data_IF_867928358763
#
_entry.id   IF_867928358763
#
_cell.length_a   1.000
_cell.length_b   1.000
_cell.length_c   1.000
_cell.angle_alpha   90.00
_cell.angle_beta   90.00
_cell.angle_gamma   90.00
#
_symmetry.space_group_name_H-M   'P 1'
#
loop_
_entity.id
_entity.type
_entity.pdbx_description
1 polymer ?
#
# COMPACT_ATOMS: atom_id res chain seq x y z
N UNK A 1 -20.85 -63.54 1.95
CA UNK A 1 -19.70 -62.82 1.99
C UNK A 1 -19.49 -61.91 0.90
N UNK A 2 -19.55 -61.99 -0.39
CA UNK A 2 -19.44 -61.53 -1.21
C UNK A 2 -20.41 -60.18 -1.44
N UNK A 3 -21.73 -60.83 -1.69
CA UNK A 3 -22.68 -59.45 -1.80
C UNK A 3 -23.11 -58.43 -0.80
N UNK A 4 -22.80 -59.08 0.82
CA UNK A 4 -22.56 -58.25 1.97
C UNK A 4 -21.39 -56.88 1.75
N UNK A 5 -20.33 -57.87 1.18
CA UNK A 5 -19.10 -56.51 1.60
C UNK A 5 -19.28 -55.56 0.13
N UNK A 6 -19.93 -55.90 -1.22
CA UNK A 6 -20.30 -54.90 -2.10
C UNK A 6 -21.36 -53.96 -1.76
N UNK A 7 -22.29 -54.43 -1.03
CA UNK A 7 -23.69 -53.28 0.07
C UNK A 7 -22.87 -52.34 0.81
N UNK A 8 -22.00 -52.56 1.34
CA UNK A 8 -20.90 -52.10 2.57
C UNK A 8 -20.16 -51.19 2.00
N UNK A 9 -19.69 -51.32 0.70
CA UNK A 9 -18.60 -50.60 0.02
C UNK A 9 -19.45 -49.16 -1.17
N UNK A 10 -20.85 -49.95 -1.53
CA UNK A 10 -21.44 -48.90 -1.96
C UNK A 10 -22.27 -47.96 -1.03
N UNK A 11 -22.17 -48.28 0.20
CA UNK A 11 -23.13 -47.31 1.21
C UNK A 11 -21.95 -46.16 1.62
N UNK A 12 -20.67 -47.08 2.02
CA UNK A 12 -19.74 -46.06 2.03
C UNK A 12 -19.26 -45.27 1.04
N UNK A 13 -19.03 -45.39 -0.21
CA UNK A 13 -19.32 -44.57 -1.38
C UNK A 13 -20.41 -43.54 -1.23
N UNK A 14 -21.68 -43.84 -1.16
CA UNK A 14 -22.87 -43.01 -1.52
C UNK A 14 -22.25 -41.61 -0.28
N UNK A 15 -21.81 -42.48 1.12
CA UNK A 15 -22.09 -41.83 2.18
C UNK A 15 -20.49 -40.38 1.90
N UNK A 16 -19.37 -41.25 1.63
CA UNK A 16 -18.34 -40.12 0.79
C UNK A 16 -19.14 -39.41 -0.12
N UNK A 17 -19.50 -39.38 -1.04
CA UNK A 17 -20.26 -38.48 -2.02
C UNK A 17 -21.02 -37.33 -1.32
N UNK A 18 -22.07 -37.59 -0.49
CA UNK A 18 -22.38 -36.94 0.44
C UNK A 18 -22.20 -35.95 1.11
N UNK A 19 -20.81 -36.95 1.67
CA UNK A 19 -20.00 -35.79 2.50
C UNK A 19 -19.15 -34.70 1.62
N UNK A 20 -18.98 -35.29 0.21
CA UNK A 20 -18.11 -34.39 -0.95
C UNK A 20 -19.11 -33.05 -1.06
N UNK A 21 -20.13 -32.78 -1.02
CA UNK A 21 -21.22 -32.12 -1.70
C UNK A 21 -21.90 -31.12 -0.12
N UNK A 22 -21.81 -32.02 0.96
CA UNK A 22 -22.19 -30.85 2.09
C UNK A 22 -20.40 -29.90 2.17
N UNK A 23 -19.23 -30.38 1.56
CA UNK A 23 -17.64 -29.18 1.86
C UNK A 23 -18.59 -28.25 0.48
N UNK A 24 -18.99 -28.18 -0.56
CA UNK A 24 -19.07 -27.47 -1.76
C UNK A 24 -20.35 -26.58 -1.69
N UNK A 25 -20.96 -26.29 -0.23
CA UNK A 25 -21.73 -25.05 -0.09
C UNK A 25 -21.24 -23.89 1.11
N UNK A 26 -19.74 -24.08 1.57
CA UNK A 26 -19.51 -22.92 1.77
C UNK A 26 -19.25 -21.61 0.72
N UNK A 27 -20.19 -21.36 0.76
CA UNK A 27 -20.34 -20.30 -0.12
C UNK A 27 -19.03 -19.17 -0.25
N UNK A 28 -18.32 -19.04 -1.21
CA UNK A 28 -16.99 -17.75 -1.10
C UNK A 28 -18.04 -16.88 -1.23
N UNK A 29 -18.27 -16.19 -0.33
CA UNK A 29 -18.31 -14.80 -0.22
C UNK A 29 -17.51 -13.79 -0.67
N UNK A 30 -17.58 -13.19 -1.52
CA UNK A 30 -16.70 -11.99 -2.16
C UNK A 30 -16.70 -10.81 -0.85
N UNK A 31 -17.37 -10.90 0.10
CA UNK A 31 -16.79 -10.00 1.11
C UNK A 31 -16.08 -10.20 2.13
N UNK A 32 -15.43 -9.53 2.86
CA UNK A 32 -14.68 -9.70 3.47
C UNK A 32 -15.36 -10.06 5.16
N UNK A 33 -14.98 -10.86 6.02
CA UNK A 33 -15.75 -10.79 7.26
C UNK A 33 -15.22 -9.75 7.74
N UNK A 34 -16.22 -9.72 9.25
CA UNK A 34 -15.90 -8.24 9.87
C UNK A 34 -14.46 -8.83 11.08
N UNK A 35 -13.76 -7.79 11.27
CA UNK A 35 -12.75 -8.02 11.92
C UNK A 35 -12.86 -8.76 13.45
N UNK A 36 -12.25 -9.69 13.24
CA UNK A 36 -12.48 -11.01 14.78
C UNK A 36 -12.28 -10.10 16.31
N UNK A 37 -11.30 -8.71 16.18
CA UNK A 37 -11.37 -8.06 17.61
C UNK A 37 -10.06 -8.37 18.02
N UNK A 38 -9.09 -9.07 17.96
CA UNK A 38 -8.08 -10.00 18.20
C UNK A 38 -7.04 -9.18 18.07
N UNK A 39 -5.99 -9.00 19.13
CA UNK A 39 -4.90 -8.42 18.51
C UNK A 39 -3.94 -9.32 17.70
N UNK A 40 -2.94 -9.21 16.25
CA UNK A 40 -2.11 -9.82 15.70
C UNK A 40 -1.63 -10.84 16.76
N UNK A 41 -0.55 -12.00 15.92
CA UNK A 41 0.42 -12.63 16.77
C UNK A 41 1.38 -11.74 16.57
N UNK A 42 2.00 -11.44 18.13
CA UNK A 42 3.01 -10.71 18.36
C UNK A 42 4.49 -11.58 18.62
N UNK A 43 4.29 -13.14 18.12
CA UNK A 43 5.82 -13.61 17.89
C UNK A 43 6.32 -13.69 16.93
N UNK A 44 5.64 -13.23 15.70
CA UNK A 44 5.97 -13.25 13.87
C UNK A 44 6.41 -11.90 13.73
N UNK A 45 7.03 -11.55 13.06
CA UNK A 45 7.97 -10.34 12.38
C UNK A 45 6.42 -9.48 11.16
N UNK A 46 6.67 -8.18 11.87
CA UNK A 46 5.67 -7.32 11.19
C UNK A 46 5.72 -7.49 9.81
N UNK A 47 4.58 -7.36 8.87
CA UNK A 47 4.50 -7.63 7.75
C UNK A 47 4.37 -5.68 7.11
N UNK A 48 5.17 -5.50 6.79
CA UNK A 48 5.15 -3.61 6.33
C UNK A 48 4.61 -3.87 4.59
N UNK A 49 3.66 -3.16 4.40
CA UNK A 49 3.07 -2.42 3.07
C UNK A 49 3.63 -1.07 3.33
N UNK A 50 4.06 -0.93 2.02
CA UNK A 50 4.38 1.02 1.99
C UNK A 50 3.84 1.47 0.98
N UNK A 51 2.75 2.36 1.74
CA UNK A 51 2.16 3.14 0.73
C UNK A 51 2.29 4.68 0.23
N UNK A 52 3.26 4.86 -1.60
CA UNK A 52 3.55 5.84 -1.53
C UNK A 52 2.93 6.45 -2.41
N UNK A 53 2.91 8.11 -2.61
CA UNK A 53 2.27 8.63 -4.02
C UNK A 53 2.05 9.75 -3.38
N UNK A 54 1.03 10.44 -4.25
CA UNK A 54 0.39 12.07 -4.60
C UNK A 54 -1.33 12.34 -3.65
N UNK A 55 -1.42 13.34 -3.93
CA UNK A 55 -3.32 13.49 -3.37
C UNK A 55 -3.65 12.45 -3.44
N UNK A 56 -3.93 11.32 -4.44
CA UNK A 56 -4.79 10.10 -4.09
C UNK A 56 -4.49 9.53 -2.74
N UNK A 57 -3.06 9.45 -2.55
CA UNK A 57 -3.33 8.35 -1.62
C UNK A 57 -3.06 9.00 -0.18
N UNK A 58 -3.55 10.58 0.18
CA UNK A 58 -3.55 11.05 1.19
C UNK A 58 -4.85 10.93 1.77
N UNK A 59 -5.69 10.35 1.47
CA UNK A 59 -7.12 9.99 1.47
C UNK A 59 -8.46 11.28 2.10
N UNK A 60 -8.84 11.49 0.42
CA UNK A 60 -9.73 12.84 0.40
C UNK A 60 -11.40 12.03 0.51
N UNK A 61 -11.59 10.61 1.03
CA UNK A 61 -12.68 10.14 0.79
C UNK A 61 -13.38 10.53 2.67
N UNK A 62 -14.43 11.23 2.06
CA UNK A 62 -15.34 11.36 3.72
C UNK A 62 -15.87 10.68 4.37
N UNK A 63 -15.87 10.50 5.38
CA UNK A 63 -16.48 9.11 6.35
C UNK A 63 -18.31 9.36 6.51
N UNK A 64 -18.51 10.86 6.74
CA UNK A 64 -19.97 11.26 7.23
C UNK A 64 -20.06 12.76 6.15
N UNK A 65 -21.06 13.26 6.50
CA UNK A 65 -22.14 12.33 7.02
C UNK A 65 -22.81 11.25 6.43
N UNK A 66 -23.99 10.31 7.03
CA UNK A 66 -24.83 9.73 5.62
C UNK A 66 -25.61 10.20 4.55
N UNK A 67 -26.01 11.45 4.91
CA UNK A 67 -27.26 12.37 3.82
C UNK A 67 -25.73 13.04 2.65
N UNK A 68 -24.69 13.30 2.68
CA UNK A 68 -23.98 13.29 1.65
C UNK A 68 -23.50 11.98 0.56
N UNK A 69 -24.73 12.06 -0.72
CA UNK A 69 -24.24 11.16 -1.59
C UNK A 69 -23.05 11.07 -1.71
N UNK A 70 -22.30 9.28 -1.46
CA UNK A 70 -20.87 9.14 -1.96
C UNK A 70 -20.16 9.06 -0.78
N UNK A 71 -20.30 9.54 0.66
CA UNK A 71 -19.79 9.36 1.87
C UNK A 71 -19.62 8.19 2.50
N UNK A 72 -18.87 7.61 3.18
CA UNK A 72 -19.07 6.11 3.57
C UNK A 72 -20.03 5.76 4.31
N UNK A 73 -20.43 6.39 5.01
CA UNK A 73 -21.83 6.17 6.19
C UNK A 73 -22.57 6.09 4.82
N UNK A 74 -22.76 7.04 3.59
CA UNK A 74 -23.93 6.39 2.65
C UNK A 74 -24.01 5.46 2.07
N UNK A 75 -22.55 4.86 2.09
CA UNK A 75 -22.17 3.64 0.98
C UNK A 75 -22.57 2.05 2.02
N UNK A 76 -22.57 2.40 3.11
CA UNK A 76 -22.89 1.54 4.44
C UNK A 76 -24.11 1.25 4.34
N UNK A 77 -24.61 2.51 5.29
CA UNK A 77 -26.20 2.73 5.70
C UNK A 77 -27.43 2.66 4.73
N UNK A 78 -27.10 3.65 3.45
CA UNK A 78 -28.12 3.39 2.36
C UNK A 78 -27.50 2.55 1.40
N UNK A 79 -26.62 2.44 0.90
CA UNK A 79 -26.29 1.36 -0.34
C UNK A 79 -25.84 -0.32 0.34
N UNK A 80 -25.85 -0.42 1.26
CA UNK A 80 -25.16 -2.03 1.92
C UNK A 80 -23.70 -2.21 1.38
N UNK A 81 -23.06 -1.72 0.98
CA UNK A 81 -21.98 -1.62 0.92
C UNK A 81 -20.76 -1.74 1.85
N UNK A 82 -19.60 -2.59 1.63
CA UNK A 82 -18.64 -2.92 2.56
C UNK A 82 -19.28 -3.20 4.00
N UNK A 83 -19.84 -4.68 3.93
CA UNK A 83 -20.83 -4.53 5.38
C UNK A 83 -19.65 -5.09 6.58
N UNK A 84 -18.17 -5.21 6.67
CA UNK A 84 -17.23 -5.56 7.10
C UNK A 84 -16.84 -4.39 8.32
N UNK A 85 -17.42 -3.23 7.23
CA UNK A 85 -16.89 -2.18 7.98
C UNK A 85 -17.78 -1.61 9.10
N UNK A 86 -18.62 -1.61 9.50
CA UNK A 86 -20.00 -1.71 10.78
C UNK A 86 -20.04 -3.26 11.14
N UNK A 87 -20.37 -3.01 12.58
CA UNK A 87 -20.55 -4.09 13.86
C UNK A 87 -21.98 -3.92 13.97
N UNK A 88 -22.64 -5.10 14.31
CA UNK A 88 -24.05 -5.57 14.83
C UNK A 88 -24.46 -4.29 15.63
N UNK A 89 -23.81 -3.40 15.70
CA UNK A 89 -24.10 -2.35 16.72
C UNK A 89 -24.57 -0.84 15.56
N UNK A 90 -23.94 -1.13 14.60
CA UNK A 90 -23.76 0.07 13.79
C UNK A 90 -22.53 0.96 13.55
N UNK A 91 -21.32 0.64 14.86
CA UNK A 91 -20.67 1.19 14.82
C UNK A 91 -19.22 0.83 13.71
N UNK A 92 -18.52 1.44 13.43
CA UNK A 92 -16.83 1.07 12.83
C UNK A 92 -16.17 0.39 13.15
N UNK A 93 -16.09 -0.51 12.88
CA UNK A 93 -14.94 -1.85 13.00
C UNK A 93 -13.59 -1.17 13.08
N UNK A 94 -12.93 -1.86 13.94
CA UNK A 94 -11.55 -1.56 14.20
C UNK A 94 -10.61 -2.78 14.34
N UNK A 95 -9.60 -2.60 13.62
CA UNK A 95 -8.29 -3.81 13.06
C UNK A 95 -7.58 -3.67 13.93
N UNK A 96 -7.64 -4.65 15.69
CA UNK A 96 -6.75 -4.85 16.16
C UNK A 96 -5.23 -5.40 16.13
N UNK A 97 -5.17 -5.92 14.65
CA UNK A 97 -3.77 -6.56 13.98
C UNK A 97 -3.29 -5.92 12.48
N UNK A 98 -4.08 -4.33 12.55
CA UNK A 98 -3.47 -3.68 11.36
C UNK A 98 -3.44 -2.42 11.69
N UNK A 99 -2.25 -1.89 11.87
CA UNK A 99 -1.69 -0.74 12.41
C UNK A 99 -1.73 0.05 11.12
N UNK A 100 -2.04 1.36 11.25
CA UNK A 100 -1.76 2.65 10.10
C UNK A 100 -1.37 3.80 10.69
N UNK A 101 -0.27 3.76 10.15
CA UNK A 101 0.45 4.95 9.89
C UNK A 101 1.44 5.86 9.04
N UNK A 102 0.62 6.90 9.10
CA UNK A 102 0.92 8.24 8.26
C UNK A 102 2.18 9.11 8.38
N UNK A 103 3.25 9.20 7.85
CA UNK A 103 3.86 10.27 8.35
C UNK A 103 4.09 11.80 6.59
N UNK A 104 4.23 12.22 7.20
CA UNK A 104 4.29 13.44 6.00
C UNK A 104 5.88 14.60 5.68
N UNK A 105 6.26 14.94 5.00
CA UNK A 105 7.21 15.91 5.23
C UNK A 105 6.79 16.95 5.29
N UNK A 106 7.30 17.55 6.34
CA UNK A 106 6.77 19.46 6.90
C UNK A 106 7.49 20.26 5.64
N UNK A 107 6.40 21.17 5.68
CA UNK A 107 6.81 22.32 4.65
C UNK A 107 7.72 23.42 5.09
N UNK A 108 8.59 23.38 4.64
CA UNK A 108 9.80 24.05 4.78
C UNK A 108 10.77 23.77 6.00
N UNK A 109 10.95 22.52 6.69
CA UNK A 109 11.85 22.27 6.96
C UNK A 109 12.59 21.13 6.65
N UNK A 110 14.06 21.07 6.67
CA UNK A 110 14.96 19.96 6.21
C UNK A 110 14.52 18.68 6.39
N UNK A 111 14.17 17.26 5.69
CA UNK A 111 13.62 16.50 6.05
C UNK A 111 14.39 15.33 6.94
N UNK A 112 15.88 16.09 6.62
CA UNK A 112 16.83 15.30 7.73
C UNK A 112 16.87 15.93 8.97
N UNK A 113 16.52 17.01 9.11
CA UNK A 113 15.68 17.45 10.79
C UNK A 113 14.56 16.39 11.46
N UNK A 114 15.18 15.34 12.25
CA UNK A 114 14.15 13.92 12.31
C UNK A 114 14.05 14.63 13.86
N UNK A 115 14.36 15.88 14.44
CA UNK A 115 13.52 16.65 15.82
C UNK A 115 12.23 16.89 15.66
N UNK A 116 12.31 17.31 14.30
CA UNK A 116 11.01 18.15 13.45
C UNK A 116 9.93 17.16 13.16
N UNK A 117 10.49 15.68 12.73
CA UNK A 117 9.95 14.69 12.46
C UNK A 117 8.90 14.11 12.87
N UNK A 118 7.45 13.55 12.73
CA UNK A 118 6.32 13.30 13.19
C UNK A 118 5.61 12.36 12.31
N UNK A 119 4.35 11.61 13.17
CA UNK A 119 3.56 10.76 12.31
C UNK A 119 2.41 11.96 12.21
N UNK A 120 1.93 11.75 11.41
CA UNK A 120 0.48 12.56 11.24
C UNK A 120 -0.68 11.12 11.52
N UNK A 121 -0.61 9.91 11.75
CA UNK A 121 -1.32 9.39 12.24
C UNK A 121 -0.47 8.07 12.67
N UNK A 122 -1.07 7.48 13.94
CA UNK A 122 -0.50 5.98 14.45
C UNK A 122 -2.05 6.16 15.15
N UNK A 123 -2.68 5.23 14.42
CA UNK A 123 -3.82 4.26 14.97
C UNK A 123 -3.95 3.01 14.26
N UNK A 124 -5.01 2.51 15.45
CA UNK A 124 -5.32 0.61 14.43
C UNK A 124 -6.16 1.49 13.63
N UNK A 125 -6.20 0.52 12.40
CA UNK A 125 -7.00 0.82 11.18
C UNK A 125 -8.38 0.36 11.43
N UNK A 126 -9.22 1.97 11.25
CA UNK A 126 -10.72 2.54 11.87
C UNK A 126 -11.27 3.47 10.74
N UNK A 127 -12.22 3.26 10.16
CA UNK A 127 -13.09 4.25 9.56
C UNK A 127 -12.74 5.67 10.27
N UNK A 128 -11.86 6.87 9.81
CA UNK A 128 -12.01 8.30 10.73
C UNK A 128 -12.55 8.80 10.00
N UNK A 129 -12.66 10.17 10.38
CA UNK A 129 -12.73 11.81 9.24
C UNK A 129 -12.35 11.89 7.57
N UNK A 130 -11.11 11.06 7.78
CA UNK A 130 -11.39 10.88 6.16
C UNK A 130 -10.78 9.88 6.15
N UNK A 131 -10.15 9.17 4.52
CA UNK A 131 -9.69 8.06 4.57
C UNK A 131 -9.32 7.78 3.14
N UNK A 132 -8.01 6.93 2.79
CA UNK A 132 -8.16 7.04 1.45
C UNK A 132 -7.80 5.45 1.16
N UNK A 133 -6.80 4.84 0.07
CA UNK A 133 -6.80 3.64 -0.23
C UNK A 133 -6.54 2.66 1.23
N UNK A 134 -5.45 3.18 2.11
CA UNK A 134 -4.88 2.82 3.09
C UNK A 134 -6.43 1.46 4.21
N UNK A 135 -8.14 2.31 4.08
CA UNK A 135 -8.62 1.56 4.45
C UNK A 135 -9.20 0.20 4.00
N UNK A 136 -9.44 0.42 3.16
CA UNK A 136 -10.26 -0.61 2.15
C UNK A 136 -9.05 -2.28 2.08
N UNK A 137 -7.46 -1.06 1.65
CA UNK A 137 -6.25 -1.91 1.27
C UNK A 137 -5.98 -2.71 3.08
N UNK A 138 -6.09 -2.03 3.71
CA UNK A 138 -5.90 -2.69 4.76
C UNK A 138 -7.01 -4.06 5.66
N UNK A 139 -7.96 -3.51 4.99
CA UNK A 139 -9.22 -4.65 5.55
C UNK A 139 -8.76 -6.29 4.80
N UNK A 140 -8.49 -5.59 3.51
CA UNK A 140 -8.13 -6.93 2.67
C UNK A 140 -6.55 -7.35 3.16
N UNK A 141 -5.59 -6.76 3.52
CA UNK A 141 -4.23 -7.63 3.62
C UNK A 141 -4.48 -8.05 5.33
N UNK A 142 -5.28 -7.67 6.22
CA UNK A 142 -4.84 -8.19 7.41
C UNK A 142 -6.11 -9.15 7.37
N UNK A 143 -6.85 -9.19 6.38
CA UNK A 143 -7.74 -10.85 6.54
C UNK A 143 -6.71 -11.71 5.64
N UNK A 144 -5.94 -11.82 4.71
CA UNK A 144 -4.52 -12.34 4.20
C UNK A 144 -3.89 -12.45 5.56
N UNK A 145 -3.44 -11.96 6.36
CA UNK A 145 -2.23 -12.46 7.35
C UNK A 145 -2.82 -12.79 8.78
N UNK A 146 -2.24 -13.41 9.32
CA UNK A 146 -2.55 -14.01 10.47
C UNK A 146 -1.38 -12.88 11.51
N UNK A 147 0.07 -12.38 10.78
CA UNK A 147 1.23 -11.70 11.56
C UNK A 147 0.36 -10.57 11.68
N UNK A 148 1.13 -9.37 12.60
CA UNK A 148 0.92 -8.19 12.74
C UNK A 148 1.45 -7.45 11.32
N UNK A 149 0.51 -6.61 11.01
CA UNK A 149 0.78 -5.99 9.90
C UNK A 149 0.65 -4.47 10.21
N UNK A 150 2.03 -3.61 9.67
CA UNK A 150 2.25 -2.39 9.47
C UNK A 150 1.68 -1.71 7.96
N UNK A 151 0.49 -0.63 7.95
CA UNK A 151 0.20 0.09 6.51
C UNK A 151 0.93 1.39 7.38
N UNK A 152 2.34 1.91 6.45
CA UNK A 152 3.05 2.47 6.29
C UNK A 152 3.14 3.67 5.28
N UNK A 153 2.12 4.60 5.19
CA UNK A 153 1.85 5.44 4.41
C UNK A 153 2.97 6.70 4.62
N UNK A 154 3.67 6.98 3.44
CA UNK A 154 4.63 8.29 3.28
C UNK A 154 4.21 9.02 2.07
N UNK A 155 3.16 9.88 1.97
CA UNK A 155 2.85 10.23 0.88
C UNK A 155 2.66 12.07 1.30
N UNK A 156 2.66 12.72 0.29
CA UNK A 156 2.48 14.66 0.48
C UNK A 156 1.23 14.61 -0.75
N UNK A 157 0.39 15.36 -0.69
CA UNK A 157 -0.07 16.40 -2.33
C UNK A 157 0.82 16.79 -2.94
N UNK A 158 0.17 16.69 -4.23
CA UNK A 158 0.90 17.65 -5.60
C UNK A 158 2.56 17.79 -5.82
N UNK A 159 2.59 16.10 -6.02
CA UNK A 159 3.64 15.98 -6.23
C UNK A 159 3.96 15.13 -7.57
N UNK A 160 4.89 15.16 -8.72
CA UNK A 160 5.12 14.56 -10.04
C UNK A 160 6.01 13.75 -10.06
N UNK A 161 6.17 12.48 -10.49
CA UNK A 161 6.90 11.25 -10.39
C UNK A 161 8.12 11.95 -11.27
N UNK A 162 7.67 13.09 -12.52
CA UNK A 162 8.81 13.61 -13.58
C UNK A 162 9.49 14.79 -13.23
N UNK A 163 9.00 15.04 -11.24
CA UNK A 163 10.10 16.32 -10.73
C UNK A 163 10.12 15.93 -9.06
N UNK A 164 9.47 15.87 -8.55
CA UNK A 164 9.25 15.54 -6.80
C UNK A 164 9.83 14.83 -6.57
N UNK A 165 8.88 13.48 -7.16
CA UNK A 165 9.02 11.92 -6.84
C UNK A 165 10.01 11.09 -7.62
N UNK A 166 10.73 12.10 -8.16
CA UNK A 166 11.83 11.46 -9.32
C UNK A 166 12.66 10.33 -9.03
N UNK A 167 12.95 9.09 -8.97
CA UNK A 167 13.82 8.35 -8.41
C UNK A 167 15.43 8.33 -9.04
N UNK A 168 16.17 8.23 -7.87
CA UNK A 168 17.88 8.01 -8.32
C UNK A 168 18.35 7.28 -9.43
N UNK A 169 18.99 8.71 -10.11
CA UNK A 169 19.28 8.09 -11.47
C UNK A 169 18.37 8.58 -12.39
N UNK A 170 17.56 9.07 -12.39
CA UNK A 170 16.54 9.42 -13.58
C UNK A 170 17.50 10.82 -14.38
N UNK A 171 16.94 10.45 -15.23
CA UNK A 171 17.84 11.35 -16.30
C UNK A 171 17.18 12.28 -17.21
N UNK A 172 18.08 13.86 -17.33
CA UNK A 172 17.34 14.81 -18.01
C UNK A 172 16.62 14.00 -19.30
N UNK A 173 16.13 14.51 -19.77
CA UNK A 173 15.27 14.72 -21.42
C UNK A 173 14.78 15.86 -21.68
N UNK A 174 15.17 15.66 -22.84
CA UNK A 174 13.96 16.90 -24.06
C UNK A 174 13.02 16.65 -24.45
N UNK A 175 12.00 17.81 -24.37
CA UNK A 175 11.06 17.83 -25.40
C UNK A 175 10.36 19.25 -25.43
N UNK A 176 9.97 19.37 -26.62
CA UNK A 176 9.71 20.27 -27.45
C UNK A 176 10.38 21.77 -27.18
N UNK A 177 11.83 21.55 -27.36
CA UNK A 177 12.84 22.52 -26.81
C UNK A 177 12.97 22.82 -25.46
N UNK A 178 12.79 21.94 -24.85
CA UNK A 178 12.73 21.95 -22.77
C UNK A 178 13.82 20.49 -22.76
N UNK A 179 14.43 21.05 -21.82
CA UNK A 179 15.33 19.90 -21.11
C UNK A 179 14.38 20.43 -19.70
N UNK A 180 13.89 18.59 -19.65
CA UNK A 180 13.60 18.23 -18.46
C UNK A 180 14.75 17.75 -17.33
N UNK A 181 14.44 17.85 -16.12
CA UNK A 181 15.02 17.69 -15.08
C UNK A 181 15.73 15.99 -15.17
N UNK A 182 16.98 15.75 -14.55
CA UNK A 182 16.92 14.46 -14.05
C UNK A 182 17.52 14.91 -12.48
N UNK A 183 17.66 12.99 -11.81
CA UNK A 183 17.46 13.66 -10.28
C UNK A 183 18.66 14.62 -9.71
N UNK A 184 18.57 15.14 -8.91
CA UNK A 184 18.82 16.51 -8.15
C UNK A 184 19.01 17.64 -8.67
N UNK A 185 18.55 17.62 -9.75
CA UNK A 185 18.32 19.07 -10.42
C UNK A 185 17.37 20.57 -9.75
N UNK A 186 18.27 21.18 -10.09
CA UNK A 186 17.74 22.34 -9.00
C UNK A 186 16.36 23.12 -9.91
N UNK A 187 16.21 22.69 -10.96
CA UNK A 187 14.90 23.39 -11.81
C UNK A 187 14.16 21.80 -12.54
N UNK A 188 12.78 22.56 -12.66
CA UNK A 188 12.12 21.52 -12.85
C UNK A 188 11.99 21.35 -14.95
N UNK A 189 12.31 22.57 -15.66
CA UNK A 189 12.72 22.41 -17.02
C UNK A 189 13.52 23.73 -17.47
N UNK A 190 13.86 23.89 -17.98
CA UNK A 190 14.24 25.36 -18.89
C UNK A 190 14.68 24.88 -20.32
N UNK A 191 15.19 26.08 -21.23
CA UNK A 191 14.89 25.70 -22.83
C UNK A 191 16.48 25.59 -22.88
N UNK A 192 16.52 24.37 -23.89
CA UNK A 192 17.27 24.16 -24.31
C UNK A 192 18.64 25.02 -25.26
N UNK A 193 20.12 24.82 -24.14
CA UNK A 193 20.61 25.73 -24.17
C UNK A 193 21.01 26.90 -23.34
N UNK A 194 19.80 27.13 -22.64
CA UNK A 194 19.91 28.08 -21.53
C UNK A 194 19.81 27.43 -20.32
N UNK A 195 20.99 27.99 -19.31
CA UNK A 195 21.26 27.66 -17.94
C UNK A 195 19.96 27.21 -17.29
N UNK A 196 20.10 26.31 -16.57
CA UNK A 196 18.67 26.36 -15.43
C UNK A 196 18.98 27.04 -14.23
N UNK A 197 18.09 27.74 -14.28
CA UNK A 197 17.39 28.93 -12.86
C UNK A 197 17.09 27.88 -11.51
N UNK A 198 17.83 27.68 -10.69
CA UNK A 198 17.27 27.03 -9.52
C UNK A 198 16.12 27.97 -8.26
N UNK A 199 15.54 26.82 -8.10
CA UNK A 199 14.63 26.84 -7.07
C UNK A 199 14.77 26.63 -5.59
N UNK A 200 14.37 26.83 -4.59
CA UNK A 200 14.44 26.19 -3.14
C UNK A 200 13.66 25.18 -3.17
N UNK A 201 13.91 23.59 -4.26
CA UNK A 201 13.74 22.27 -4.45
C UNK A 201 14.56 21.88 -5.42
N UNK A 202 14.41 20.26 -5.50
CA UNK A 202 15.22 19.67 -6.24
C UNK A 202 14.58 18.35 -6.69
N UNK A 203 14.86 17.65 -7.69
CA UNK A 203 14.31 17.07 -8.40
C UNK A 203 14.54 15.23 -7.91
N UNK A 204 13.35 14.77 -6.91
CA UNK A 204 13.63 13.48 -6.01
C UNK A 204 13.94 13.78 -5.04
N UNK A 205 13.04 15.54 -4.38
CA UNK A 205 13.21 15.78 -3.03
C UNK A 205 12.57 14.97 -2.21
N UNK A 206 11.03 14.69 -2.87
CA UNK A 206 9.72 14.52 -2.18
C UNK A 206 10.51 13.24 -2.00
N UNK A 207 10.90 12.51 -3.33
CA UNK A 207 11.26 10.68 -2.94
C UNK A 207 12.10 10.76 -1.70
N UNK A 208 13.21 11.44 -1.74
CA UNK A 208 14.26 11.39 -0.36
C UNK A 208 13.30 11.78 0.69
N UNK A 209 12.06 12.19 0.48
CA UNK A 209 12.23 12.61 1.95
C UNK A 209 10.64 11.53 2.25
N UNK A 210 10.01 11.73 1.76
CA UNK A 210 9.39 10.14 1.95
C UNK A 210 9.89 8.59 2.34
N UNK A 211 10.90 8.08 1.60
CA UNK A 211 12.39 7.54 1.81
C UNK A 211 12.57 7.69 3.41
N UNK A 212 13.20 8.46 3.52
CA UNK A 212 14.02 9.44 4.94
C UNK A 212 12.97 8.88 5.60
N UNK A 213 11.72 9.37 5.64
CA UNK A 213 10.73 9.27 7.09
C UNK A 213 9.84 8.02 7.16
N UNK A 214 10.09 7.30 6.39
CA UNK A 214 9.27 5.49 6.03
C UNK A 214 10.54 4.77 6.60
N UNK A 215 11.86 5.24 6.35
CA UNK A 215 13.50 4.35 7.00
C UNK A 215 13.00 5.11 8.80
N UNK A 216 12.71 5.83 9.03
CA UNK A 216 12.89 6.51 10.83
C UNK A 216 11.39 5.66 11.60
N UNK A 217 10.08 5.28 10.55
CA UNK A 217 9.24 4.57 11.15
C UNK A 217 9.96 3.24 11.45
N UNK A 218 10.27 2.69 10.66
CA UNK A 218 10.81 1.41 10.24
C UNK A 218 12.13 0.96 11.09
N UNK A 219 12.74 2.18 12.09
CA UNK A 219 13.74 2.03 12.67
C UNK A 219 13.52 2.10 14.31
N UNK A 220 12.27 2.39 14.38
CA UNK A 220 11.52 2.80 15.79
C UNK A 220 10.31 1.88 15.86
N UNK A 221 10.12 0.60 15.41
CA UNK A 221 9.31 0.04 15.45
C UNK A 221 8.30 0.17 16.90
N UNK A 222 9.08 0.00 18.33
CA UNK A 222 8.45 0.19 19.54
C UNK A 222 7.50 1.40 19.61
N UNK A 223 7.98 2.36 19.17
CA UNK A 223 6.96 3.58 19.20
C UNK A 223 5.68 3.19 18.21
N UNK A 224 6.36 2.85 17.18
CA UNK A 224 4.80 2.16 15.83
C UNK A 224 4.21 1.30 16.22
N UNK A 225 4.40 0.24 16.57
CA UNK A 225 3.37 -0.84 16.81
C UNK A 225 3.37 -1.55 18.34
N UNK A 226 2.29 -1.17 19.04
CA UNK A 226 2.17 -1.53 20.48
C UNK A 226 2.50 -3.24 20.12
N UNK A 227 3.00 -3.65 21.25
CA UNK A 227 3.59 -5.09 21.33
C UNK A 227 4.83 -5.15 20.45
N UNK A 228 5.72 -4.48 19.92
CA UNK A 228 6.46 -5.00 19.80
C UNK A 228 7.91 -5.20 20.53
N UNK A 229 8.73 -6.31 20.22
CA UNK A 229 9.23 -6.70 21.39
C UNK A 229 10.46 -7.26 20.72
N UNK A 230 11.05 -6.86 19.43
CA UNK A 230 12.30 -6.85 18.60
C UNK A 230 11.94 -7.99 17.74
N UNK A 231 10.93 -8.19 17.01
CA UNK A 231 10.62 -9.44 16.36
C UNK A 231 10.91 -9.26 14.88
N UNK A 232 11.18 -8.11 14.60
CA UNK A 232 11.69 -7.20 13.58
C UNK A 232 10.59 -6.99 12.76
N UNK A 233 10.40 -7.24 10.91
CA UNK A 233 9.60 -6.62 10.16
C UNK A 233 10.25 -7.50 8.87
N UNK A 234 9.28 -7.42 7.97
CA UNK A 234 9.43 -7.97 6.39
C UNK A 234 8.69 -6.74 5.99
N UNK A 235 9.51 -5.82 4.90
CA UNK A 235 8.70 -5.30 4.02
C UNK A 235 8.19 -6.28 2.69
N UNK A 236 6.60 -6.65 2.95
CA UNK A 236 5.68 -7.61 2.59
C UNK A 236 5.39 -6.84 1.05
N UNK A 237 4.97 -5.69 1.00
CA UNK A 237 4.54 -5.05 -0.24
C UNK A 237 4.66 -3.89 -0.21
N UNK A 238 4.79 -2.97 -1.69
CA UNK A 238 4.67 -1.62 -1.65
C UNK A 238 2.89 -1.51 -3.02
N UNK A 239 2.14 -0.07 -2.29
CA UNK A 239 1.50 0.16 -2.85
C UNK A 239 1.74 1.51 -3.38
N UNK A 240 1.44 2.00 -4.96
CA UNK A 240 1.94 3.19 -5.74
C UNK A 240 0.50 3.78 -6.09
N UNK A 241 0.28 4.99 -5.51
CA UNK A 241 -0.82 5.90 -6.09
C UNK A 241 -0.51 7.10 -6.80
N UNK A 242 -0.18 7.95 -8.11
CA UNK A 242 0.27 8.55 -8.64
C UNK A 242 -0.37 8.88 -10.16
N UNK A 243 -0.05 10.07 -10.72
CA UNK A 243 -0.25 10.13 -11.96
C UNK A 243 -0.98 11.30 -12.44
N UNK A 244 -1.83 11.72 -11.26
CA UNK A 244 -3.02 13.06 -11.85
C UNK A 244 -1.66 14.42 -12.15
N UNK A 245 -0.87 14.28 -11.58
CA UNK A 245 0.08 15.31 -12.03
C UNK A 245 1.57 15.21 -12.90
N UNK A 246 0.99 14.11 -13.37
CA UNK A 246 1.89 14.15 -14.75
C UNK A 246 0.95 13.91 -16.07
N UNK A 247 0.15 14.31 -16.23
CA UNK A 247 -0.42 14.71 -17.18
C UNK A 247 -0.37 15.24 -18.34
N UNK A 248 0.87 16.02 -18.15
CA UNK A 248 1.07 16.88 -19.51
C UNK A 248 2.07 15.65 -20.45
N UNK A 249 2.05 16.01 -21.66
CA UNK A 249 2.39 15.30 -22.45
C UNK A 249 3.90 14.83 -22.45
N UNK A 250 4.82 15.94 -21.92
CA UNK A 250 6.64 15.57 -21.66
C UNK A 250 6.11 14.74 -20.79
N UNK A 251 5.60 15.11 -19.22
CA UNK A 251 5.51 14.14 -18.10
C UNK A 251 4.85 12.58 -18.45
N UNK A 252 3.95 12.49 -19.36
CA UNK A 252 3.48 11.46 -19.33
C UNK A 252 4.06 10.71 -20.45
N UNK A 253 4.76 11.30 -21.31
CA UNK A 253 5.26 10.40 -22.33
C UNK A 253 7.41 9.58 -21.61
N UNK A 254 6.87 10.32 -20.17
CA UNK A 254 8.63 9.91 -19.60
C UNK A 254 7.61 8.89 -18.68
N UNK A 255 6.62 9.32 -17.96
CA UNK A 255 5.84 8.40 -16.96
C UNK A 255 6.64 7.17 -16.95
N UNK A 256 6.05 6.10 -17.41
CA UNK A 256 6.40 4.35 -17.61
C UNK A 256 7.96 4.55 -17.22
N UNK A 257 8.81 5.20 -17.97
CA UNK A 257 10.18 4.88 -17.44
C UNK A 257 10.71 5.60 -15.97
N UNK A 258 10.11 6.22 -15.57
CA UNK A 258 9.95 7.18 -14.62
C UNK A 258 9.44 5.69 -13.52
N UNK A 259 8.37 5.37 -14.04
CA UNK A 259 7.98 4.37 -13.23
C UNK A 259 8.80 3.07 -12.80
N UNK A 260 8.92 2.69 -13.95
CA UNK A 260 10.10 1.09 -14.27
C UNK A 260 11.37 1.87 -13.02
N UNK A 261 11.83 2.85 -13.19
CA UNK A 261 12.96 3.24 -12.27
C UNK A 261 12.66 3.97 -10.43
N UNK A 262 11.15 3.93 -10.47
CA UNK A 262 10.99 3.77 -9.13
C UNK A 262 10.99 2.66 -8.71
N UNK A 263 10.28 2.03 -9.36
CA UNK A 263 10.24 0.30 -8.59
C UNK A 263 11.35 -0.68 -8.11
N UNK A 264 12.64 -0.07 -9.48
CA UNK A 264 13.87 -0.80 -9.09
C UNK A 264 14.68 0.22 -7.92
N UNK A 265 14.35 1.57 -7.62
CA UNK A 265 14.83 2.53 -6.44
C UNK A 265 14.30 1.79 -4.91
N UNK A 266 12.85 1.40 -5.21
CA UNK A 266 11.91 1.42 -4.28
C UNK A 266 12.68 0.70 -2.58
N UNK A 267 12.69 0.76 -1.78
CA UNK A 267 12.80 0.48 -0.63
C UNK A 267 12.95 -0.79 -0.34
N UNK A 268 12.23 -1.25 -0.39
CA UNK A 268 11.51 -2.71 -0.58
C UNK A 268 11.70 -3.47 -0.80
N UNK A 269 12.18 -3.26 -2.66
CA UNK A 269 12.99 -4.21 -2.99
C UNK A 269 14.64 -4.14 -2.95
N UNK A 270 15.03 -3.17 -2.55
CA UNK A 270 16.34 -3.11 -1.74
C UNK A 270 16.64 -3.97 -1.02
N UNK A 271 15.75 -4.04 0.04
CA UNK A 271 15.92 -4.52 1.49
C UNK A 271 15.35 -5.97 0.83
N UNK A 272 14.27 -6.52 0.22
CA UNK A 272 14.04 -7.93 -0.03
C UNK A 272 15.10 -8.62 -0.72
N UNK A 273 16.28 -8.14 -1.64
CA UNK A 273 17.46 -8.50 -2.59
C UNK A 273 18.32 -8.95 -1.58
N UNK A 274 18.71 -8.04 -0.40
CA UNK A 274 19.44 -8.69 0.67
C UNK A 274 19.19 -9.81 1.80
N UNK A 275 18.05 -9.82 2.06
CA UNK A 275 17.49 -11.19 2.58
C UNK A 275 16.68 -12.53 1.61
N UNK A 276 16.66 -12.65 0.39
CA UNK A 276 16.15 -13.59 -0.39
C UNK A 276 17.31 -14.20 -1.03
N UNK A 277 18.87 -14.12 -0.65
CA UNK A 277 19.91 -15.18 -0.80
C UNK A 277 19.21 -16.11 0.42
N UNK A 278 18.51 -16.32 1.14
CA UNK A 278 18.58 -17.20 2.04
C UNK A 278 17.35 -18.51 1.43
N UNK A 279 16.11 -17.78 0.76
CA UNK A 279 15.01 -18.86 0.03
C UNK A 279 14.79 -18.47 -1.33
N UNK A 280 14.93 -19.68 -2.67
CA UNK A 280 14.98 -19.57 -4.02
C UNK A 280 13.97 -19.26 -4.27
N UNK A 281 12.58 -19.29 -3.93
CA UNK A 281 11.57 -19.25 -4.31
C UNK A 281 10.62 -18.53 -4.58
N UNK A 282 10.64 -17.14 -4.58
CA UNK A 282 9.94 -15.99 -4.40
C UNK A 282 10.40 -15.35 -6.57
N UNK A 283 11.49 -15.40 -6.72
CA UNK A 283 11.42 -15.27 -7.90
C UNK A 283 11.13 -15.18 -9.44
N UNK A 284 9.64 -16.26 -9.35
CA UNK A 284 9.17 -17.46 -9.98
C UNK A 284 7.77 -16.28 -10.43
N UNK A 285 7.30 -15.68 -9.41
CA UNK A 285 6.09 -15.33 -9.35
C UNK A 285 6.11 -14.41 -10.03
N UNK A 286 6.53 -12.94 -9.58
CA UNK A 286 6.78 -11.81 -10.08
C UNK A 286 6.93 -11.70 -12.07
N UNK A 287 7.36 -12.68 -12.47
CA UNK A 287 7.77 -12.60 -14.11
C UNK A 287 6.25 -13.22 -15.01
N UNK A 288 5.45 -13.37 -14.18
CA UNK A 288 4.39 -14.24 -15.05
C UNK A 288 3.54 -13.34 -14.66
N UNK A 289 3.13 -12.43 -14.00
CA UNK A 289 1.64 -11.42 -14.46
C UNK A 289 1.66 -10.16 -15.38
N UNK A 290 3.38 -9.86 -16.03
CA UNK A 290 3.10 -8.94 -16.53
C UNK A 290 2.78 -9.42 -17.86
N UNK A 291 1.93 -10.33 -18.46
CA UNK A 291 1.33 -10.54 -19.30
C UNK A 291 0.07 -10.48 -19.78
N UNK A 292 -0.84 -9.48 -18.86
CA UNK A 292 -2.38 -9.22 -19.08
C UNK A 292 -1.99 -7.79 -19.92
N UNK A 293 -1.16 -6.59 -20.60
CA UNK A 293 -0.98 -5.35 -21.14
C UNK A 293 -1.01 -5.56 -22.39
N UNK A 294 -0.99 -6.93 -23.17
CA UNK A 294 -1.10 -6.81 -24.67
C UNK A 294 -2.22 -7.96 -25.01
N UNK A 295 -3.40 -7.87 -24.85
CA UNK A 295 -5.09 -7.57 -25.49
C UNK A 295 -6.27 -6.70 -25.65
#
# INVERSE_FOLDING_TARGET
MKLQLVRLLRMIALLLLVLSQAIATAGSSDELPDPDGKPADHGRPIKVFILLGQSNMLGFGRVGPKETKGSLEYMVKEKGKYPHLVDDNGQWTTRQDVRYVHVMDQRGVDYKDMEKFGDVRNEWLTPNKSFGPELGFGHVIGHLHDEPVLLLKACIGNRSLGWDLLPPGSERFEFEGKVYAGYKDVANFWDKGAEPKAVPWYAGRQYDADVAHAKAVLKNLEKYYPGYKGQGYEVAGFVWWQGHKDQSAALAGRYEQNLVRLIKSAPGLQFAEREVRARDGLRQLWSRELRFADR
#
